data_IF_247407513293
#
_entry.id   IF_247407513293
#
_cell.length_a   1.000
_cell.length_b   1.000
_cell.length_c   1.000
_cell.angle_alpha   90.00
_cell.angle_beta   90.00
_cell.angle_gamma   90.00
#
_symmetry.space_group_name_H-M   'P 1'
#
loop_
_entity.id
_entity.type
_entity.pdbx_description
1 polymer ?
#
# COMPACT_ATOMS: atom_id res chain seq x y z
N UNK A 1 -37.85 -2.99 30.46
CA UNK A 1 -36.65 -2.30 30.19
C UNK A 1 -37.18 -0.74 30.93
N UNK A 2 -35.75 -0.02 31.73
CA UNK A 2 -36.48 1.13 32.09
C UNK A 2 -36.43 2.57 31.05
N UNK A 3 -37.38 3.46 31.49
CA UNK A 3 -37.94 4.57 30.84
C UNK A 3 -36.21 5.26 30.45
N UNK A 4 -34.96 4.94 31.32
CA UNK A 4 -33.35 5.45 31.02
C UNK A 4 -32.83 4.77 29.68
N UNK A 5 -33.11 3.47 29.99
CA UNK A 5 -32.61 2.33 28.70
C UNK A 5 -33.21 3.29 27.38
N UNK A 6 -34.65 2.41 27.21
CA UNK A 6 -35.54 3.71 26.15
C UNK A 6 -34.87 4.93 25.49
N UNK A 7 -34.48 6.13 26.43
CA UNK A 7 -34.09 7.19 25.85
C UNK A 7 -32.33 6.99 25.27
N UNK A 8 -31.65 6.48 26.49
CA UNK A 8 -30.43 5.92 25.72
C UNK A 8 -30.64 5.53 24.47
N UNK A 9 -31.29 4.53 24.04
CA UNK A 9 -31.03 3.71 22.87
C UNK A 9 -32.04 4.53 22.03
N UNK A 10 -32.94 5.38 21.74
CA UNK A 10 -33.33 6.35 21.28
C UNK A 10 -32.75 7.48 20.61
N UNK A 11 -31.78 7.79 21.90
CA UNK A 11 -30.85 9.46 21.65
C UNK A 11 -29.27 8.53 20.81
N UNK A 12 -29.35 7.50 20.71
CA UNK A 12 -28.20 6.64 20.06
C UNK A 12 -28.43 6.16 18.70
N UNK A 13 -30.09 6.00 18.74
CA UNK A 13 -30.28 5.59 16.77
C UNK A 13 -30.83 7.41 16.60
N UNK A 14 -30.96 8.23 17.41
CA UNK A 14 -31.08 9.69 16.84
C UNK A 14 -29.69 10.09 16.62
N UNK A 15 -28.55 10.26 16.97
CA UNK A 15 -27.28 10.17 16.86
C UNK A 15 -26.76 9.45 15.19
N UNK A 16 -27.45 8.21 14.80
CA UNK A 16 -26.89 7.50 13.75
C UNK A 16 -27.56 7.99 12.97
N UNK A 17 -28.86 8.64 13.00
CA UNK A 17 -29.79 9.11 11.87
C UNK A 17 -29.33 10.82 11.93
N UNK A 18 -27.87 11.43 12.31
CA UNK A 18 -28.13 12.81 12.29
C UNK A 18 -26.35 12.91 10.78
N UNK A 19 -25.87 11.78 10.55
CA UNK A 19 -24.99 12.16 9.54
C UNK A 19 -25.54 11.62 8.42
N UNK A 20 -25.43 12.70 7.28
CA UNK A 20 -26.02 12.97 6.07
C UNK A 20 -25.78 11.79 5.12
N UNK A 21 -27.07 10.70 5.12
CA UNK A 21 -26.52 9.72 3.81
C UNK A 21 -25.99 10.38 2.27
N UNK A 22 -25.09 10.00 1.74
CA UNK A 22 -25.04 10.68 0.56
C UNK A 22 -25.42 9.57 -0.43
N UNK A 23 -26.36 10.14 -1.70
CA UNK A 23 -27.27 9.22 -2.68
C UNK A 23 -26.60 10.15 -3.76
N UNK A 24 -25.95 9.05 -4.72
CA UNK A 24 -25.80 9.24 -6.22
C UNK A 24 -26.36 8.47 -7.33
N UNK A 25 -26.92 8.81 -8.50
CA UNK A 25 -27.57 8.68 -9.76
C UNK A 25 -26.66 8.30 -10.58
N UNK A 26 -26.55 6.68 -10.93
CA UNK A 26 -25.58 6.03 -11.65
C UNK A 26 -26.51 5.34 -13.41
N UNK A 27 -25.96 6.15 -14.36
CA UNK A 27 -26.15 5.72 -15.76
C UNK A 27 -25.30 4.93 -16.13
N UNK A 28 -25.25 3.92 -16.97
CA UNK A 28 -24.51 3.22 -17.86
C UNK A 28 -24.87 2.28 -19.27
N UNK A 29 -24.14 2.65 -19.55
CA UNK A 29 -24.13 2.27 -21.30
C UNK A 29 -22.99 1.50 -21.83
N UNK A 30 -23.52 0.30 -22.59
CA UNK A 30 -22.30 -0.58 -23.10
C UNK A 30 -22.56 0.01 -24.94
N UNK A 31 -21.34 0.31 -25.25
CA UNK A 31 -20.74 0.19 -26.97
C UNK A 31 -21.34 -0.99 -27.43
N UNK A 32 -22.14 -0.93 -28.83
CA UNK A 32 -21.95 -1.64 -30.00
C UNK A 32 -20.62 -2.81 -29.89
N UNK A 33 -21.12 -3.99 -29.94
CA UNK A 33 -20.33 -5.08 -29.64
C UNK A 33 -19.32 -5.33 -28.58
N UNK A 34 -19.37 -4.62 -27.55
CA UNK A 34 -19.11 -4.93 -26.25
C UNK A 34 -20.56 -5.87 -25.86
N UNK A 35 -19.88 -6.96 -24.48
CA UNK A 35 -20.42 -7.82 -23.86
C UNK A 35 -20.08 -7.44 -22.43
N UNK A 36 -20.02 -6.99 -21.39
CA UNK A 36 -19.74 -7.39 -20.64
C UNK A 36 -20.14 -8.91 -19.91
N UNK A 37 -19.75 -10.02 -18.94
CA UNK A 37 -20.38 -11.05 -18.27
C UNK A 37 -20.96 -10.74 -17.40
N UNK A 38 -20.48 -9.95 -16.19
CA UNK A 38 -21.27 -9.62 -15.17
C UNK A 38 -20.86 -8.00 -14.67
N UNK A 39 -21.53 -7.09 -14.20
CA UNK A 39 -20.72 -5.71 -13.87
C UNK A 39 -21.16 -5.87 -12.15
N UNK A 40 -20.52 -5.61 -11.76
CA UNK A 40 -20.50 -4.90 -10.00
C UNK A 40 -20.12 -3.80 -9.69
N UNK A 41 -20.40 -3.47 -9.02
CA UNK A 41 -20.33 -2.06 -8.45
C UNK A 41 -20.28 -1.92 -7.05
N UNK A 42 -19.29 -1.71 -6.30
CA UNK A 42 -18.64 -1.81 -4.87
C UNK A 42 -17.69 -0.63 -4.43
N UNK A 43 -17.87 -0.54 -2.97
CA UNK A 43 -16.92 0.12 -2.27
C UNK A 43 -15.49 -0.01 -2.02
N UNK A 44 -14.94 0.98 -2.33
CA UNK A 44 -13.69 0.71 -1.99
C UNK A 44 -13.02 -0.20 -0.70
N UNK A 45 -11.96 -0.97 -0.96
CA UNK A 45 -11.83 -1.71 0.36
C UNK A 45 -12.92 -3.62 0.68
N UNK A 46 -13.75 -3.12 -0.38
CA UNK A 46 -14.22 -4.36 -0.07
C UNK A 46 -14.36 -5.17 -1.40
N UNK A 47 -14.56 -6.77 -1.16
CA UNK A 47 -14.08 -7.72 -1.82
C UNK A 47 -15.41 -7.86 -3.02
N UNK A 48 -15.35 -7.25 -4.22
CA UNK A 48 -16.52 -7.40 -5.17
C UNK A 48 -17.01 -8.76 -5.62
N UNK A 49 -16.34 -9.69 -5.03
CA UNK A 49 -17.60 -11.12 -4.73
C UNK A 49 -18.85 -10.90 -3.45
N UNK A 50 -18.66 -9.96 -2.54
CA UNK A 50 -19.62 -10.27 -1.50
C UNK A 50 -20.54 -8.39 -2.27
N UNK A 51 -20.10 -7.92 -3.64
CA UNK A 51 -21.14 -6.77 -3.75
C UNK A 51 -22.63 -7.35 -4.07
N UNK A 52 -23.62 -6.49 -3.90
CA UNK A 52 -24.81 -7.06 -3.77
C UNK A 52 -25.37 -5.79 -5.23
N UNK A 53 -24.45 -5.11 -5.35
CA UNK A 53 -24.96 -4.13 -6.41
C UNK A 53 -24.89 -4.77 -7.98
N UNK A 54 -25.40 -5.49 -8.37
CA UNK A 54 -25.49 -6.06 -10.28
C UNK A 54 -25.98 -5.56 -10.71
N UNK A 55 -25.49 -4.46 -11.37
CA UNK A 55 -26.35 -3.45 -12.79
C UNK A 55 -26.74 -4.74 -13.52
N UNK A 56 -28.23 -4.65 -14.30
CA UNK A 56 -28.56 -5.27 -15.00
C UNK A 56 -28.75 -4.57 -16.11
N UNK A 57 -28.30 -5.35 -17.19
CA UNK A 57 -28.37 -4.67 -18.96
C UNK A 57 -29.67 -5.26 -19.73
N UNK A 58 -30.55 -3.96 -19.94
CA UNK A 58 -31.62 -3.62 -20.48
C UNK A 58 -30.88 -2.73 -21.81
N UNK A 59 -31.13 -3.54 -22.86
CA UNK A 59 -30.79 -2.76 -24.38
C UNK A 59 -29.75 -1.88 -23.98
N UNK A 60 -28.06 -2.49 -23.49
CA UNK A 60 -27.39 -2.08 -23.29
C UNK A 60 -26.87 -1.34 -22.22
N UNK A 61 -28.00 -0.74 -21.44
CA UNK A 61 -28.38 0.22 -20.67
C UNK A 61 -28.99 -0.52 -19.28
N UNK A 62 -28.31 0.18 -18.07
CA UNK A 62 -28.37 0.40 -16.50
C UNK A 62 -28.41 1.60 -16.32
N UNK A 63 -29.43 1.15 -14.92
CA UNK A 63 -29.60 2.84 -14.11
C UNK A 63 -29.83 2.25 -12.74
N UNK A 64 -28.92 2.84 -11.86
CA UNK A 64 -29.16 2.35 -10.10
C UNK A 64 -28.84 3.48 -9.59
N UNK A 65 -28.83 3.65 -8.28
CA UNK A 65 -28.89 4.51 -7.21
C UNK A 65 -27.34 3.78 -6.26
N UNK A 66 -26.43 4.57 -6.07
CA UNK A 66 -25.22 4.38 -5.08
C UNK A 66 -25.44 5.19 -3.97
N UNK A 67 -25.86 4.58 -2.85
CA UNK A 67 -25.88 5.17 -1.04
C UNK A 67 -24.85 4.98 -0.12
N UNK A 68 -23.92 5.97 0.57
CA UNK A 68 -22.98 5.73 1.47
C UNK A 68 -23.51 6.56 2.42
N UNK A 69 -22.81 6.32 3.89
CA UNK A 69 -22.91 7.31 4.71
C UNK A 69 -22.32 8.55 4.62
N UNK A 70 -21.24 8.70 3.62
CA UNK A 70 -20.47 9.97 3.40
C UNK A 70 -19.81 9.71 1.84
N UNK A 71 -18.77 11.29 0.98
CA UNK A 71 -18.36 10.70 0.04
C UNK A 71 -17.32 9.79 0.27
N UNK A 72 -17.53 8.46 -0.91
CA UNK A 72 -16.81 7.75 -0.37
C UNK A 72 -16.34 7.05 -2.35
N UNK A 73 -14.75 6.58 -2.11
CA UNK A 73 -14.74 5.86 -3.38
C UNK A 73 -15.07 4.46 -3.62
N UNK A 74 -16.09 4.30 -5.14
CA UNK A 74 -16.93 2.92 -5.53
C UNK A 74 -15.83 2.82 -6.82
N UNK A 75 -16.12 1.56 -7.04
CA UNK A 75 -15.37 0.62 -8.11
C UNK A 75 -16.45 0.11 -8.98
N UNK A 76 -16.74 0.01 -10.50
CA UNK A 76 -17.40 -1.07 -11.13
C UNK A 76 -16.50 -1.65 -12.09
N UNK A 77 -16.74 -3.28 -12.01
CA UNK A 77 -16.02 -3.92 -12.90
C UNK A 77 -16.60 -4.53 -13.92
N UNK A 78 -16.25 -5.64 -14.67
CA UNK A 78 -16.56 -6.88 -15.25
C UNK A 78 -15.96 -8.01 -14.22
N UNK A 79 -16.94 -8.31 -12.91
CA UNK A 79 -16.28 -9.68 -12.46
C UNK A 79 -16.65 -11.01 -13.10
N UNK A 80 -17.67 -10.61 -14.28
CA UNK A 80 -18.06 -12.12 -14.63
C UNK A 80 -16.05 -12.58 -15.65
N UNK A 81 -15.66 -11.39 -15.74
CA UNK A 81 -14.57 -11.54 -16.81
C UNK A 81 -13.40 -12.39 -15.75
N UNK A 82 -13.50 -11.74 -14.63
CA UNK A 82 -12.51 -11.99 -13.53
C UNK A 82 -12.72 -13.47 -13.21
N UNK A 83 -13.87 -13.71 -13.20
CA UNK A 83 -14.16 -15.31 -12.66
C UNK A 83 -13.45 -16.28 -13.82
N UNK A 84 -13.98 -15.34 -15.11
CA UNK A 84 -13.73 -16.43 -16.27
C UNK A 84 -12.06 -16.68 -16.48
N UNK A 85 -11.02 -15.00 -16.53
CA UNK A 85 -9.70 -15.21 -17.16
C UNK A 85 -8.78 -14.97 -15.75
N UNK A 86 -9.75 -14.65 -14.56
CA UNK A 86 -8.75 -14.05 -13.15
C UNK A 86 -8.19 -13.17 -13.15
N UNK A 87 -8.46 -12.36 -14.56
CA UNK A 87 -8.53 -11.11 -14.72
C UNK A 87 -9.65 -9.71 -15.31
N UNK A 88 -9.52 -8.68 -15.34
CA UNK A 88 -10.14 -8.11 -16.40
C UNK A 88 -9.50 -6.89 -16.39
N UNK A 89 -9.47 -6.38 -17.44
CA UNK A 89 -9.20 -4.75 -17.76
C UNK A 89 -9.84 -3.60 -17.66
N UNK A 90 -11.51 -4.18 -17.84
CA UNK A 90 -12.86 -3.40 -17.34
C UNK A 90 -13.05 -3.63 -16.14
N UNK A 91 -12.36 -2.47 -15.45
CA UNK A 91 -12.45 -1.54 -13.88
C UNK A 91 -12.65 -0.24 -14.38
N UNK A 92 -13.38 0.29 -13.42
CA UNK A 92 -13.41 2.04 -13.01
C UNK A 92 -13.84 1.94 -11.54
N UNK A 93 -13.58 3.60 -11.24
CA UNK A 93 -13.88 4.09 -10.11
C UNK A 93 -14.66 5.77 -10.21
N UNK A 94 -15.09 5.57 -9.18
CA UNK A 94 -15.94 7.09 -9.13
C UNK A 94 -15.87 7.04 -7.48
N UNK A 95 -16.69 8.51 -7.37
CA UNK A 95 -17.50 9.19 -6.09
C UNK A 95 -18.26 9.22 -5.71
N UNK A 96 -19.15 8.39 -4.46
CA UNK A 96 -20.47 8.63 -4.21
C UNK A 96 -20.64 9.85 -3.85
N UNK A 97 -21.18 10.88 -4.37
CA UNK A 97 -21.51 11.98 -4.00
C UNK A 97 -22.95 12.45 -3.34
N UNK A 98 -22.91 13.29 -2.58
CA UNK A 98 -24.99 13.38 -2.24
C UNK A 98 -25.23 14.42 -4.13
N UNK A 99 -26.01 14.05 -4.57
CA UNK A 99 -27.10 14.39 -5.49
C UNK A 99 -26.20 14.20 -6.93
N UNK A 100 -25.07 13.73 -7.00
CA UNK A 100 -24.70 13.22 -7.99
C UNK A 100 -24.71 12.65 -9.33
N UNK A 101 -25.11 12.90 -10.52
CA UNK A 101 -25.31 11.83 -11.82
C UNK A 101 -23.74 11.20 -12.35
N UNK A 102 -23.54 9.93 -11.74
CA UNK A 102 -22.39 9.58 -12.84
C UNK A 102 -22.84 8.91 -13.94
N UNK A 103 -22.17 9.04 -15.05
CA UNK A 103 -22.25 8.52 -15.93
C UNK A 103 -21.47 7.67 -16.49
N UNK A 104 -21.44 5.87 -17.04
CA UNK A 104 -20.76 5.33 -16.97
C UNK A 104 -20.85 4.51 -18.99
N UNK A 105 -19.80 4.74 -19.47
CA UNK A 105 -19.81 4.26 -20.49
C UNK A 105 -18.63 2.94 -21.05
N UNK A 106 -19.00 1.80 -21.15
CA UNK A 106 -18.42 0.81 -21.83
C UNK A 106 -18.52 0.73 -22.71
N UNK A 107 -17.23 1.03 -23.61
CA UNK A 107 -16.25 0.52 -25.02
C UNK A 107 -15.34 0.05 -24.91
N UNK A 108 -15.31 -1.33 -25.72
CA UNK A 108 -14.31 -2.48 -25.59
C UNK A 108 -13.91 -2.74 -24.39
N UNK A 109 -12.55 -2.61 -23.87
CA UNK A 109 -12.12 -3.16 -23.01
C UNK A 109 -11.87 -1.43 -21.47
N UNK A 110 -12.44 -0.21 -21.87
CA UNK A 110 -12.62 0.46 -21.16
C UNK A 110 -13.67 1.55 -20.47
N UNK A 111 -13.74 1.77 -19.15
CA UNK A 111 -15.02 2.56 -18.88
C UNK A 111 -14.67 4.05 -19.16
N UNK A 112 -15.17 4.96 -19.53
CA UNK A 112 -15.58 6.15 -19.52
C UNK A 112 -16.70 6.79 -18.54
N UNK A 113 -15.90 7.41 -17.55
CA UNK A 113 -16.68 7.77 -16.20
C UNK A 113 -16.66 9.21 -16.02
N UNK A 114 -17.83 9.59 -15.80
CA UNK A 114 -17.99 11.39 -15.65
C UNK A 114 -18.72 11.49 -14.37
N UNK A 115 -18.84 12.18 -13.64
CA UNK A 115 -19.68 12.83 -12.57
C UNK A 115 -20.40 13.84 -12.45
N UNK A 116 -21.19 14.49 -11.89
CA UNK A 116 -21.39 16.15 -11.80
C UNK A 116 -21.49 15.84 -10.42
N UNK A 117 -20.43 15.21 -9.40
CA UNK A 117 -19.70 15.59 -8.20
C UNK A 117 -18.28 16.49 -7.97
N UNK A 118 -18.91 17.57 -6.87
CA UNK A 118 -17.28 18.18 -7.46
C UNK A 118 -16.41 17.59 -6.73
N UNK A 119 -16.00 16.66 -5.89
CA UNK A 119 -14.68 16.08 -5.41
C UNK A 119 -14.38 15.56 -6.79
N UNK A 120 -15.19 14.04 -7.25
CA UNK A 120 -14.65 13.37 -8.46
C UNK A 120 -14.30 14.44 -9.53
N UNK A 121 -14.54 15.50 -9.76
CA UNK A 121 -14.60 16.39 -10.78
C UNK A 121 -12.87 17.22 -10.87
N UNK A 122 -12.82 17.27 -9.59
CA UNK A 122 -11.58 18.19 -8.96
C UNK A 122 -10.22 17.18 -9.22
N UNK A 123 -10.46 16.04 -9.02
CA UNK A 123 -9.72 14.54 -9.13
C UNK A 123 -9.41 14.34 -10.78
N UNK A 124 -10.85 14.18 -11.22
CA UNK A 124 -10.34 13.73 -12.19
C UNK A 124 -9.58 14.89 -13.58
N UNK A 125 -10.00 16.28 -12.90
CA UNK A 125 -8.94 17.34 -13.73
C UNK A 125 -7.88 17.29 -13.82
N UNK A 126 -7.75 16.44 -12.14
CA UNK A 126 -6.20 16.44 -12.27
C UNK A 126 -5.19 14.98 -12.66
N UNK A 127 -5.91 14.07 -13.61
CA UNK A 127 -5.95 13.29 -14.04
C UNK A 127 -5.36 13.61 -15.67
N UNK A 128 -6.47 13.75 -15.91
CA UNK A 128 -6.77 14.60 -17.17
C UNK A 128 -5.25 15.55 -17.91
N UNK A 129 -5.22 15.87 -16.56
CA UNK A 129 -3.81 17.12 -16.36
C UNK A 129 -2.41 16.16 -16.70
N UNK A 130 -2.83 15.18 -15.57
CA UNK A 130 -1.32 14.52 -15.71
C UNK A 130 -1.12 13.47 -17.11
N UNK A 131 -1.98 12.94 -17.28
CA UNK A 131 -2.68 12.22 -18.75
C UNK A 131 -2.19 13.47 -20.06
N UNK A 132 -2.84 14.35 -20.29
CA UNK A 132 -2.11 15.33 -21.32
C UNK A 132 -0.27 15.71 -21.07
N UNK A 133 0.05 16.16 -19.76
CA UNK A 133 1.39 15.75 -19.64
C UNK A 133 2.47 14.55 -19.88
N UNK A 134 2.26 13.44 -19.20
CA UNK A 134 2.67 12.34 -19.78
C UNK A 134 2.97 11.33 -20.44
N UNK A 135 1.42 11.19 -20.73
CA UNK A 135 0.99 10.29 -21.96
C UNK A 135 2.21 9.60 -23.19
N UNK A 136 2.43 11.06 -23.77
CA UNK A 136 3.27 10.90 -24.87
C UNK A 136 4.55 10.68 -24.57
N UNK A 137 4.95 10.68 -23.13
CA UNK A 137 6.23 10.79 -22.88
C UNK A 137 6.46 8.61 -22.55
N UNK A 138 5.61 8.44 -22.17
CA UNK A 138 5.29 7.31 -21.33
C UNK A 138 5.09 6.12 -22.88
N UNK A 139 4.15 6.25 -23.56
CA UNK A 139 3.79 5.61 -25.11
C UNK A 139 5.38 5.53 -26.12
N UNK A 140 6.44 6.07 -26.29
CA UNK A 140 7.76 6.54 -26.55
C UNK A 140 8.51 6.17 -26.05
N UNK A 141 8.10 5.43 -24.78
CA UNK A 141 9.63 5.03 -23.55
C UNK A 141 9.46 3.68 -24.16
N UNK A 142 10.83 3.12 -24.43
CA UNK A 142 11.32 1.53 -24.34
C UNK A 142 11.14 0.73 -23.44
N UNK A 143 10.48 -0.20 -23.43
CA UNK A 143 10.20 -0.91 -22.08
C UNK A 143 10.95 -1.62 -21.17
N UNK A 144 12.65 -1.29 -21.97
CA UNK A 144 13.50 -2.08 -21.25
C UNK A 144 14.70 -0.58 -20.85
N UNK A 145 14.40 0.63 -20.84
CA UNK A 145 14.64 1.67 -20.37
C UNK A 145 14.23 1.63 -18.87
N UNK A 146 14.80 1.06 -18.26
CA UNK A 146 14.30 1.17 -16.58
C UNK A 146 15.09 2.29 -16.04
N UNK A 147 15.80 2.75 -16.60
CA UNK A 147 16.58 4.26 -15.94
C UNK A 147 15.79 5.44 -16.48
N UNK A 148 15.24 5.47 -17.45
CA UNK A 148 14.63 6.70 -17.84
C UNK A 148 12.95 6.19 -17.31
N UNK A 149 12.39 4.77 -17.53
CA UNK A 149 10.82 4.52 -16.99
C UNK A 149 11.44 5.51 -15.64
N UNK A 150 11.98 5.09 -14.48
CA UNK A 150 12.18 5.45 -13.12
C UNK A 150 12.17 6.69 -13.33
N UNK A 151 12.92 8.03 -14.43
CA UNK A 151 13.21 9.12 -14.23
C UNK A 151 11.78 9.67 -14.31
N UNK A 152 10.75 9.31 -15.75
CA UNK A 152 9.87 9.98 -15.62
C UNK A 152 8.47 9.56 -14.48
N UNK A 153 8.88 8.06 -14.09
CA UNK A 153 7.98 8.27 -12.70
C UNK A 153 8.13 9.36 -11.54
N UNK A 154 9.66 9.82 -11.59
CA UNK A 154 10.05 10.17 -10.33
C UNK A 154 9.39 12.05 -10.93
N UNK A 155 9.21 12.32 -11.84
CA UNK A 155 8.44 13.54 -12.61
C UNK A 155 7.28 13.59 -12.60
N UNK A 156 6.58 12.33 -12.83
CA UNK A 156 5.22 12.17 -12.58
C UNK A 156 4.84 12.34 -11.39
N UNK A 157 5.31 11.80 -10.47
CA UNK A 157 4.84 12.09 -8.69
C UNK A 157 5.24 13.15 -8.19
N UNK A 158 6.44 14.08 -8.59
CA UNK A 158 7.19 15.21 -8.20
C UNK A 158 5.75 16.36 -8.55
N UNK A 159 5.11 16.28 -9.76
CA UNK A 159 4.24 16.97 -10.62
C UNK A 159 2.89 16.56 -9.97
N UNK A 160 2.64 15.32 -9.56
CA UNK A 160 1.41 14.94 -8.56
C UNK A 160 1.35 15.67 -7.21
N UNK A 161 2.14 15.32 -6.60
CA UNK A 161 2.37 16.26 -5.04
C UNK A 161 2.29 17.58 -5.24
N UNK A 162 3.13 18.21 -6.28
CA UNK A 162 3.23 19.78 -6.26
C UNK A 162 1.89 20.21 -6.82
N UNK A 163 0.75 19.37 -6.84
CA UNK A 163 -0.74 19.72 -7.63
C UNK A 163 -1.17 19.56 -6.66
N UNK A 164 -1.63 18.30 -5.89
CA UNK A 164 -1.82 18.23 -4.49
C UNK A 164 -1.87 19.09 -2.96
N UNK A 165 -0.41 19.50 -3.47
CA UNK A 165 -0.11 20.79 -2.37
C UNK A 165 -1.03 22.44 -2.52
N UNK A 166 -1.03 22.02 -4.00
CA UNK A 166 -1.74 23.54 -4.50
C UNK A 166 -3.44 23.72 -4.66
N UNK A 167 -3.81 22.22 -5.00
CA UNK A 167 -5.10 21.65 -5.21
C UNK A 167 -6.39 20.89 -4.28
N UNK A 168 -5.88 21.09 -2.96
CA UNK A 168 -6.51 19.69 -1.97
C UNK A 168 -7.61 19.51 -2.64
N UNK A 169 -7.85 17.82 -2.46
CA UNK A 169 -9.25 17.43 -2.63
C UNK A 169 -8.81 16.20 -2.15
N UNK A 170 -10.21 15.33 -1.96
CA UNK A 170 -10.95 14.13 -0.86
C UNK A 170 -9.83 12.87 -1.57
N UNK A 171 -10.17 12.79 -3.35
CA UNK A 171 -9.24 11.97 -3.78
C UNK A 171 -7.97 11.66 -3.04
N UNK A 172 -7.06 12.61 -2.62
CA UNK A 172 -5.47 12.51 -2.33
C UNK A 172 -5.66 11.60 -1.26
N UNK A 173 -6.88 11.66 -0.53
CA UNK A 173 -7.27 10.99 1.12
C UNK A 173 -6.94 9.60 0.30
N UNK A 174 -7.80 9.37 -0.22
CA UNK A 174 -8.35 7.98 -0.93
C UNK A 174 -7.10 7.02 -1.54
N UNK A 175 -6.33 8.04 -2.65
CA UNK A 175 -5.01 7.37 -3.34
C UNK A 175 -4.00 7.07 -1.91
N UNK A 176 -3.77 7.87 -0.89
CA UNK A 176 -2.88 7.60 0.48
C UNK A 176 -3.46 6.60 0.95
N UNK A 177 -4.64 5.99 1.46
CA UNK A 177 -5.57 4.97 1.97
C UNK A 177 -5.23 3.97 1.18
N UNK A 178 -5.26 3.93 -0.14
CA UNK A 178 -5.17 2.36 -0.91
C UNK A 178 -3.61 2.51 -1.04
N UNK A 179 -2.73 3.14 -1.03
CA UNK A 179 -1.75 2.81 -1.45
C UNK A 179 -0.66 2.65 0.33
N UNK A 180 -1.31 2.76 1.67
CA UNK A 180 -0.72 2.50 2.59
C UNK A 180 -1.94 0.98 3.21
N UNK A 181 -2.72 0.51 2.44
CA UNK A 181 -3.28 -1.05 2.57
C UNK A 181 -2.36 -1.58 1.57
N UNK A 182 -1.86 -1.09 0.76
CA UNK A 182 -0.25 -1.91 -0.60
C UNK A 182 0.70 -1.89 0.64
N UNK A 183 1.70 -3.36 0.21
CA UNK A 183 2.62 -3.31 0.93
C UNK A 183 4.19 -2.70 -0.32
N UNK A 184 4.30 -1.48 -0.37
CA UNK A 184 5.00 -0.66 -0.95
C UNK A 184 6.31 -0.01 -0.01
N UNK A 185 6.95 -0.82 0.95
CA UNK A 185 8.12 -0.39 1.39
C UNK A 185 9.03 0.34 0.57
N UNK A 186 9.34 0.15 -1.05
CA UNK A 186 10.45 0.75 -1.25
C UNK A 186 9.40 2.22 -1.83
N UNK A 187 8.39 2.55 -1.85
CA UNK A 187 7.51 3.66 -2.49
C UNK A 187 8.23 4.70 -1.99
N UNK A 188 9.42 5.70 -2.30
CA UNK A 188 9.72 6.59 -1.68
C UNK A 188 8.53 8.03 -1.61
N UNK A 189 7.47 7.49 -2.49
CA UNK A 189 6.29 8.49 -2.96
C UNK A 189 5.12 8.06 -1.90
N UNK A 190 5.00 7.46 -1.44
CA UNK A 190 4.20 7.11 -0.11
C UNK A 190 4.84 8.15 1.18
N UNK A 191 6.28 8.52 1.54
CA UNK A 191 6.84 9.13 2.29
C UNK A 191 6.28 10.61 2.04
N UNK A 192 6.46 10.69 0.96
CA UNK A 192 6.04 12.48 0.33
C UNK A 192 4.24 12.47 0.43
N UNK A 193 3.99 11.58 0.30
CA UNK A 193 2.41 11.94 0.03
C UNK A 193 2.05 11.66 2.04
N UNK A 194 2.70 10.88 2.83
CA UNK A 194 2.41 11.11 4.32
C UNK A 194 2.66 12.51 5.10
N UNK A 195 4.11 12.87 4.53
CA UNK A 195 4.74 14.27 4.49
C UNK A 195 3.31 15.34 4.50
N UNK A 196 2.95 15.46 2.96
CA UNK A 196 1.95 16.64 2.62
C UNK A 196 0.71 16.19 3.49
N UNK A 197 -0.14 14.48 3.93
CA UNK A 197 -0.95 14.77 4.97
C UNK A 197 -0.74 14.99 6.06
N UNK A 198 0.25 15.42 6.77
CA UNK A 198 0.66 15.64 8.05
C UNK A 198 0.83 16.84 8.01
N UNK A 199 1.08 17.93 7.01
CA UNK A 199 1.31 18.84 7.12
C UNK A 199 0.09 20.04 6.23
N UNK A 200 -0.38 19.44 5.69
CA UNK A 200 -2.15 19.97 5.06
C UNK A 200 -2.97 19.48 5.35
N UNK A 201 -3.26 17.77 5.13
CA UNK A 201 -4.25 17.31 4.82
C UNK A 201 -5.07 16.67 6.63
N UNK A 202 -4.60 17.11 7.27
CA UNK A 202 -5.16 16.14 8.92
C UNK A 202 -6.35 17.44 9.15
N UNK A 203 -6.34 18.68 8.64
CA UNK A 203 -7.61 19.66 9.16
C UNK A 203 -8.42 19.55 8.07
N UNK A 204 -8.28 19.11 6.48
CA UNK A 204 -9.18 19.01 5.63
C UNK A 204 -10.21 18.12 5.46
N UNK A 205 -11.88 18.17 5.68
CA UNK A 205 -12.60 16.94 5.81
C UNK A 205 -12.89 16.57 7.25
N UNK A 206 -12.44 16.98 8.51
CA UNK A 206 -12.20 16.62 9.46
C UNK A 206 -13.00 15.34 10.32
N UNK A 207 -14.37 15.42 9.68
CA UNK A 207 -15.25 14.33 10.12
C UNK A 207 -15.33 13.03 9.44
N UNK A 208 -14.21 13.03 8.29
CA UNK A 208 -13.89 11.89 6.92
C UNK A 208 -13.28 10.92 7.93
N UNK A 209 -13.64 9.77 7.61
CA UNK A 209 -13.46 8.30 8.40
C UNK A 209 -12.53 7.83 7.90
N UNK A 210 -12.17 8.41 7.17
CA UNK A 210 -10.80 8.08 5.79
C UNK A 210 -9.66 8.98 6.66
N UNK A 211 -9.86 9.81 7.61
CA UNK A 211 -8.22 10.17 8.55
C UNK A 211 -8.29 8.74 9.81
N UNK A 212 -9.38 8.22 9.92
CA UNK A 212 -9.18 6.78 10.97
C UNK A 212 -8.14 5.80 10.18
N UNK A 213 -9.27 5.58 8.87
CA UNK A 213 -8.34 4.66 8.37
C UNK A 213 -6.58 5.06 8.29
N UNK A 214 -6.36 5.91 7.69
CA UNK A 214 -4.90 6.17 7.78
C UNK A 214 -3.99 6.02 8.65
N UNK A 215 -5.07 6.83 9.83
CA UNK A 215 -4.16 6.88 11.26
C UNK A 215 -4.18 5.01 11.93
N UNK A 216 -4.93 4.72 11.45
CA UNK A 216 -4.99 2.76 11.42
C UNK A 216 -4.04 1.93 11.19
N UNK A 217 -3.44 2.54 9.83
CA UNK A 217 -2.48 2.18 8.75
C UNK A 217 -1.37 2.08 9.38
N UNK A 218 -1.27 3.98 9.91
CA UNK A 218 0.05 4.16 10.69
C UNK A 218 0.28 3.09 11.55
N UNK A 219 -0.59 3.51 12.69
CA UNK A 219 -0.38 2.82 13.90
C UNK A 219 -0.10 1.38 13.76
N UNK A 220 0.04 0.60 12.78
CA UNK A 220 0.60 -0.73 12.46
C UNK A 220 2.39 -0.66 12.28
N UNK A 221 3.20 0.72 12.42
CA UNK A 221 4.10 1.05 12.07
C UNK A 221 4.88 0.08 11.03
N UNK A 222 4.78 0.13 10.32
CA UNK A 222 5.02 -0.50 8.79
C UNK A 222 6.77 0.29 8.78
N UNK A 223 7.70 -0.48 8.39
CA UNK A 223 9.04 -0.28 8.06
C UNK A 223 8.78 0.55 6.60
N UNK A 224 8.79 1.72 6.43
CA UNK A 224 9.03 2.18 5.48
C UNK A 224 10.33 3.44 4.93
N UNK A 225 10.58 3.02 3.56
CA UNK A 225 11.77 3.81 2.79
C UNK A 225 11.72 5.20 3.60
N UNK A 226 12.66 5.66 3.89
CA UNK A 226 12.63 7.15 4.34
C UNK A 226 12.21 7.23 5.87
N UNK A 227 11.56 6.77 6.29
CA UNK A 227 10.94 6.61 8.03
C UNK A 227 12.26 6.02 9.13
N UNK A 228 11.97 6.24 10.32
CA UNK A 228 13.06 5.61 11.28
C UNK A 228 12.42 4.07 11.34
N UNK A 229 12.91 3.04 11.47
CA UNK A 229 12.77 1.81 11.84
C UNK A 229 12.88 1.77 12.72
N UNK A 230 11.47 0.98 13.11
CA UNK A 230 10.31 0.98 14.47
C UNK A 230 11.38 -0.29 15.25
N UNK A 231 11.26 0.18 16.63
CA UNK A 231 11.74 -0.63 17.58
C UNK A 231 11.20 -1.51 18.14
N UNK A 232 11.10 -2.94 18.50
CA UNK A 232 10.07 -4.18 18.78
C UNK A 232 10.68 -4.94 19.62
N UNK A 233 9.90 -5.62 20.48
CA UNK A 233 10.55 -6.93 20.92
C UNK A 233 10.39 -8.36 20.00
N UNK A 234 11.34 -8.86 20.70
CA UNK A 234 11.98 -9.98 19.24
C UNK A 234 12.86 -11.07 20.59
N UNK A 235 12.71 -12.34 20.18
CA UNK A 235 13.60 -13.26 20.85
C UNK A 235 15.00 -13.90 20.23
N UNK A 236 15.75 -13.67 21.02
CA UNK A 236 17.12 -14.44 20.41
C UNK A 236 17.09 -15.99 19.86
N UNK A 237 18.07 -16.83 19.49
CA UNK A 237 17.72 -17.96 19.01
C UNK A 237 17.59 -19.00 20.29
N UNK A 238 18.49 -18.08 21.55
CA UNK A 238 18.46 -19.24 22.84
C UNK A 238 16.97 -18.62 23.62
N UNK A 239 15.70 -17.89 23.06
CA UNK A 239 14.39 -17.59 23.50
C UNK A 239 14.72 -16.66 24.64
N UNK A 240 15.84 -15.87 24.62
CA UNK A 240 16.00 -14.89 25.55
C UNK A 240 15.20 -13.52 24.69
N UNK A 241 14.26 -12.59 25.52
CA UNK A 241 13.54 -11.69 24.94
C UNK A 241 14.57 -10.27 24.69
N UNK A 242 14.62 -9.56 23.73
CA UNK A 242 15.40 -8.46 23.70
C UNK A 242 14.48 -7.43 22.89
N UNK A 243 14.82 -5.95 22.96
CA UNK A 243 15.04 -5.15 22.00
C UNK A 243 15.65 -5.15 20.81
N UNK A 244 15.32 -5.04 19.30
CA UNK A 244 15.70 -5.25 17.88
C UNK A 244 16.71 -3.72 17.78
N UNK A 245 15.99 -2.89 18.92
CA UNK A 245 17.43 -1.71 18.55
C UNK A 245 18.66 -2.03 19.51
N UNK A 246 18.68 -2.78 19.69
CA UNK A 246 20.26 -3.22 20.92
C UNK A 246 21.16 -3.64 19.62
N UNK A 247 20.41 -4.24 18.40
CA UNK A 247 21.12 -5.03 17.64
C UNK A 247 21.41 -3.40 16.23
N UNK A 248 20.65 -2.20 16.40
CA UNK A 248 20.97 -1.69 15.47
C UNK A 248 21.58 -0.13 15.72
N UNK A 249 21.04 0.35 16.79
CA UNK A 249 20.98 1.50 17.56
C UNK A 249 22.07 2.04 16.99
N UNK A 250 22.65 3.48 16.48
CA UNK A 250 23.89 3.98 16.41
C UNK A 250 25.03 3.11 15.02
N UNK A 251 24.11 2.52 14.24
CA UNK A 251 25.56 1.49 13.67
C UNK A 251 24.52 1.60 11.74
N UNK A 252 25.06 1.59 11.14
CA UNK A 252 24.62 1.44 9.70
C UNK A 252 24.33 -0.11 9.89
N UNK A 253 23.29 -0.65 9.56
CA UNK A 253 22.76 -1.86 10.10
C UNK A 253 21.58 -2.49 8.66
N UNK A 254 22.32 -3.70 8.16
CA UNK A 254 21.46 -4.70 7.23
C UNK A 254 20.69 -5.80 8.50
N UNK A 255 19.14 -5.56 8.10
CA UNK A 255 18.22 -6.45 8.43
C UNK A 255 17.76 -7.35 7.62
N UNK A 256 17.91 -8.88 7.79
CA UNK A 256 17.60 -9.78 6.83
C UNK A 256 16.67 -10.47 7.30
N UNK A 257 15.25 -10.45 6.71
CA UNK A 257 14.03 -11.36 7.29
C UNK A 257 14.08 -12.27 6.06
N UNK A 258 14.01 -13.98 7.22
CA UNK A 258 14.30 -15.00 6.14
C UNK A 258 13.36 -15.84 7.21
N UNK A 259 13.05 -16.81 7.13
CA UNK A 259 12.38 -17.93 7.36
C UNK A 259 13.16 -19.41 7.08
N UNK A 260 12.89 -20.17 8.13
CA UNK A 260 13.99 -21.58 7.75
C UNK A 260 13.13 -22.43 7.02
N UNK A 261 11.93 -22.45 6.63
CA UNK A 261 10.84 -23.04 5.81
C UNK A 261 11.12 -22.41 4.66
N UNK A 262 12.08 -21.32 3.94
CA UNK A 262 11.83 -20.45 2.73
C UNK A 262 13.50 -20.84 2.14
N UNK A 263 13.58 -21.28 1.72
CA UNK A 263 14.44 -22.09 0.77
C UNK A 263 15.36 -20.64 -0.14
N UNK A 264 14.17 -19.71 -1.18
CA UNK A 264 15.15 -18.54 -1.67
C UNK A 264 15.67 -17.88 -0.62
N UNK A 265 14.66 -17.60 0.63
CA UNK A 265 15.38 -16.68 1.43
C UNK A 265 16.56 -17.14 2.08
N UNK A 266 16.64 -18.07 2.17
CA UNK A 266 18.01 -19.18 2.74
C UNK A 266 19.23 -18.67 1.60
N UNK A 267 19.28 -18.82 1.00
CA UNK A 267 20.33 -18.52 -0.40
C UNK A 267 20.42 -17.13 -0.31
N UNK A 268 19.28 -16.08 -0.29
CA UNK A 268 19.48 -15.08 -0.33
C UNK A 268 20.62 -14.38 0.90
N UNK A 269 20.23 -15.24 1.98
CA UNK A 269 20.99 -15.11 3.03
C UNK A 269 22.74 -15.57 3.13
N UNK A 270 22.69 -16.65 2.15
CA UNK A 270 23.82 -17.03 2.10
C UNK A 270 24.88 -16.04 1.31
N UNK A 271 24.06 -15.56 -0.18
CA UNK A 271 24.80 -14.83 -0.52
C UNK A 271 24.92 -13.34 -0.07
N UNK A 272 24.93 -12.81 0.96
CA UNK A 272 24.82 -11.91 1.81
C UNK A 272 26.08 -12.32 2.58
N UNK A 273 26.55 -13.03 2.94
CA UNK A 273 27.79 -14.19 4.08
C UNK A 273 29.10 -13.37 3.44
N UNK A 274 29.38 -13.22 2.12
CA UNK A 274 30.74 -12.76 1.51
C UNK A 274 30.48 -11.11 1.57
N UNK A 275 29.32 -10.16 0.99
CA UNK A 275 29.08 -9.14 1.36
C UNK A 275 29.26 -8.84 2.58
N UNK A 276 29.00 -9.27 4.02
CA UNK A 276 29.31 -9.09 5.49
C UNK A 276 30.37 -9.05 5.54
N UNK A 277 31.36 -9.93 5.45
CA UNK A 277 32.34 -9.83 5.55
C UNK A 277 33.58 -8.81 4.65
N UNK A 278 32.88 -8.48 3.52
CA UNK A 278 33.91 -7.18 2.30
C UNK A 278 33.41 -5.94 3.84
N UNK A 279 32.42 -5.97 4.24
CA UNK A 279 31.96 -4.48 4.29
C UNK A 279 32.37 -4.53 5.82
N UNK A 280 32.09 -5.57 6.80
CA UNK A 280 32.01 -5.44 8.27
C UNK A 280 32.69 -4.67 8.99
N UNK A 281 33.95 -4.40 8.65
CA UNK A 281 35.46 -3.62 8.97
C UNK A 281 35.32 -2.28 8.66
N UNK A 282 34.51 -2.21 7.58
CA UNK A 282 34.34 -0.73 6.85
C UNK A 282 32.72 -0.04 7.89
N UNK A 283 32.26 -0.96 8.64
CA UNK A 283 31.13 -0.43 9.63
C UNK A 283 29.74 -1.12 9.43
N UNK A 284 29.55 -1.89 8.16
CA UNK A 284 28.74 -2.59 8.08
C UNK A 284 27.72 -3.32 9.07
N UNK A 285 27.10 -3.44 9.99
CA UNK A 285 26.63 -4.46 10.90
C UNK A 285 25.42 -4.85 10.25
N UNK A 286 24.75 -6.27 10.87
CA UNK A 286 23.87 -7.16 10.41
C UNK A 286 23.27 -8.11 11.54
N UNK A 287 21.97 -8.01 11.62
CA UNK A 287 21.78 -8.95 12.32
C UNK A 287 20.14 -10.00 11.20
N UNK A 288 19.44 -11.07 11.31
CA UNK A 288 18.76 -11.66 11.11
C UNK A 288 17.79 -12.17 11.50
N UNK A 289 16.47 -11.78 11.06
CA UNK A 289 14.82 -11.57 11.83
C UNK A 289 14.50 -12.99 11.32
N UNK A 290 13.86 -14.03 12.15
CA UNK A 290 13.31 -15.43 11.10
C UNK A 290 12.13 -15.32 11.90
N UNK A 291 10.97 -15.75 10.81
CA UNK A 291 9.92 -16.11 11.10
C UNK A 291 9.50 -17.50 11.01
N UNK A 292 9.22 -18.19 12.66
CA UNK A 292 9.36 -19.66 12.46
C UNK A 292 7.72 -20.27 13.14
N UNK A 293 7.41 -21.40 13.14
CA UNK A 293 6.37 -21.61 13.70
C UNK A 293 6.31 -22.65 14.74
N UNK A 294 5.71 -23.06 16.12
CA UNK A 294 5.82 -24.25 16.48
C UNK A 294 6.89 -24.22 17.35
N UNK A 295 8.54 -24.38 16.85
CA UNK A 295 9.57 -24.57 17.59
C UNK A 295 11.07 -23.62 16.63
N UNK A 296 11.90 -23.41 16.99
CA UNK A 296 13.05 -22.76 16.23
C UNK A 296 14.04 -23.86 16.22
N UNK A 297 13.84 -25.34 16.00
CA UNK A 297 14.65 -25.82 15.17
C UNK A 297 14.87 -26.25 14.17
N UNK A 298 14.48 -25.57 13.58
CA UNK A 298 14.79 -25.46 11.99
C UNK A 298 16.22 -24.68 11.56
N UNK A 299 15.52 -23.67 12.71
CA UNK A 299 16.52 -22.76 12.08
C UNK A 299 17.43 -22.60 12.74
N UNK A 300 17.15 -23.29 14.13
CA UNK A 300 18.89 -23.36 14.41
C UNK A 300 19.79 -24.57 13.86
N UNK A 301 19.08 -25.25 13.05
CA UNK A 301 19.98 -26.17 11.75
C UNK A 301 20.20 -25.70 10.73
N UNK A 302 19.10 -24.36 10.18
CA UNK A 302 20.07 -23.35 9.10
C UNK A 302 20.83 -23.13 9.34
N UNK A 303 20.81 -22.05 10.80
CA UNK A 303 22.17 -21.16 11.11
C UNK A 303 23.01 -21.37 11.61
N UNK A 304 23.21 -23.10 12.13
CA UNK A 304 24.60 -23.80 12.21
C UNK A 304 24.95 -24.53 11.07
N UNK A 305 23.80 -25.02 9.59
CA UNK A 305 24.68 -25.53 8.43
C UNK A 305 25.03 -24.45 7.63
N UNK A 306 24.45 -23.37 7.51
CA UNK A 306 25.42 -22.03 7.08
C UNK A 306 26.57 -21.20 7.43
N UNK A 307 26.10 -21.46 8.78
CA UNK A 307 27.74 -20.50 9.57
C UNK A 307 27.24 -19.22 9.79
N UNK A 308 25.80 -18.71 9.65
CA UNK A 308 25.54 -17.37 9.24
C UNK A 308 26.55 -16.64 10.65
N UNK A 309 27.21 -15.55 10.48
CA UNK A 309 28.36 -14.74 11.34
C UNK A 309 28.17 -13.66 11.92
N UNK A 310 26.37 -13.65 11.73
CA UNK A 310 25.83 -12.51 12.69
C UNK A 310 24.37 -12.90 13.46
N UNK A 311 24.19 -11.83 14.41
CA UNK A 311 23.26 -12.46 15.48
C UNK A 311 22.14 -13.02 14.52
N UNK A 312 21.23 -13.27 15.18
CA UNK A 312 19.65 -14.26 14.65
C UNK A 312 18.54 -14.38 15.47
N UNK A 313 17.61 -13.20 14.97
CA UNK A 313 16.79 -13.13 16.27
C UNK A 313 15.28 -13.65 15.65
N UNK A 314 14.37 -14.38 16.46
CA UNK A 314 13.11 -14.83 15.77
C UNK A 314 12.00 -13.83 16.58
N UNK A 315 11.03 -14.29 15.59
CA UNK A 315 9.73 -13.96 15.84
C UNK A 315 8.89 -15.44 16.02
N UNK A 316 8.86 -15.95 16.74
CA UNK A 316 7.74 -17.45 17.01
C UNK A 316 6.60 -17.40 17.06
N UNK A 317 5.59 -18.03 16.36
CA UNK A 317 4.45 -18.09 16.02
C UNK A 317 3.54 -16.42 16.32
N UNK A 318 4.43 -15.32 15.70
CA UNK A 318 4.42 -14.04 15.50
C UNK A 318 3.88 -13.36 16.92
N UNK A 319 4.38 -13.94 17.52
CA UNK A 319 3.97 -13.66 19.14
C UNK A 319 4.24 -11.99 19.45
N UNK A 320 5.41 -11.24 18.53
CA UNK A 320 5.35 -9.95 18.55
C UNK A 320 4.88 -9.19 16.73
N UNK A 321 4.44 -9.92 16.17
CA UNK A 321 3.95 -9.40 14.91
C UNK A 321 4.93 -9.08 14.05
N UNK A 322 5.93 -8.98 14.17
CA UNK A 322 7.27 -8.67 13.53
C UNK A 322 7.28 -8.50 12.22
N UNK A 323 6.48 -9.17 11.57
CA UNK A 323 6.63 -9.64 10.18
C UNK A 323 5.64 -8.59 9.17
N UNK A 324 4.72 -8.94 10.34
CA UNK A 324 3.73 -7.68 9.90
C UNK A 324 3.79 -6.29 9.55
N UNK A 325 4.45 -5.39 10.26
CA UNK A 325 5.20 -4.50 10.28
C UNK A 325 6.26 -4.54 9.35
N UNK A 326 6.95 -5.38 8.54
CA UNK A 326 7.85 -5.22 7.60
C UNK A 326 7.57 -5.93 6.54
N UNK A 327 5.88 -6.15 6.62
CA UNK A 327 5.03 -6.19 5.39
C UNK A 327 5.69 -7.39 4.72
N UNK A 328 6.05 -8.54 5.21
CA UNK A 328 6.79 -9.77 4.31
C UNK A 328 6.14 -10.51 5.55
N UNK A 329 5.63 -11.94 4.82
CA UNK A 329 5.63 -13.11 5.55
C UNK A 329 6.82 -14.08 5.79
N UNK A 330 8.01 -13.94 4.73
CA UNK A 330 9.24 -14.57 4.65
C UNK A 330 10.54 -13.83 4.59
N UNK A 331 10.88 -12.86 3.86
CA UNK A 331 11.53 -12.30 3.04
C UNK A 331 11.76 -10.62 2.66
N UNK A 332 12.55 -10.32 3.27
CA UNK A 332 12.40 -9.15 2.84
C UNK A 332 14.15 -8.28 3.66
N UNK A 333 14.63 -7.40 3.15
CA UNK A 333 15.74 -6.33 3.22
C UNK A 333 16.08 -5.09 3.56
N UNK A 334 16.38 -4.81 4.90
CA UNK A 334 16.26 -3.42 5.33
C UNK A 334 17.66 -3.11 5.79
N UNK A 335 18.14 -1.84 4.81
CA UNK A 335 18.96 -1.08 5.37
C UNK A 335 19.18 0.46 5.81
N UNK A 336 19.68 0.43 7.25
CA UNK A 336 19.46 1.78 8.13
C UNK A 336 20.56 1.87 8.75
N UNK A 337 20.31 3.35 8.74
CA UNK A 337 21.11 4.32 8.87
C UNK A 337 21.81 4.77 10.12
N UNK A 338 22.99 5.07 10.22
CA UNK A 338 23.03 5.21 12.24
C UNK A 338 22.41 5.96 12.81
N UNK A 339 21.46 6.93 12.03
CA UNK A 339 20.39 7.47 12.97
C UNK A 339 19.10 7.30 12.85
N UNK A 340 18.81 5.73 12.37
CA UNK A 340 17.98 4.75 12.21
C UNK A 340 16.76 4.86 11.19
N UNK A 341 17.30 5.87 10.40
CA UNK A 341 16.19 6.15 8.86
C UNK A 341 16.93 4.74 7.85
N UNK A 342 15.68 4.26 7.13
CA UNK A 342 15.19 2.96 6.33
C UNK A 342 16.00 4.06 5.49
N UNK A 343 17.48 2.99 4.87
CA UNK A 343 17.76 4.24 3.45
C UNK A 343 17.64 3.19 2.13
N UNK A 344 17.42 2.14 2.55
CA UNK A 344 17.54 1.19 1.00
C UNK A 344 16.30 0.29 1.97
N UNK A 345 15.66 -0.69 1.00
CA UNK A 345 14.95 -1.96 1.08
C UNK A 345 15.15 -2.82 -0.73
N UNK A 346 16.12 -2.81 -0.46
CA UNK A 346 16.83 -3.99 -1.62
C UNK A 346 15.56 -4.96 -1.86
N UNK A 347 15.23 -5.12 -3.32
CA UNK A 347 14.84 -6.22 -3.72
C UNK A 347 15.27 -7.38 -4.05
N UNK A 348 16.34 -7.54 -4.34
CA UNK A 348 17.59 -8.18 -4.32
C UNK A 348 18.73 -7.84 -3.31
N UNK A 349 19.84 -9.19 -4.00
CA UNK A 349 21.29 -9.01 -3.26
C UNK A 349 22.08 -8.10 -3.90
N UNK A 350 21.41 -8.18 -5.51
CA UNK A 350 22.45 -6.85 -6.26
C UNK A 350 21.94 -6.15 -6.26
N UNK A 351 20.96 -5.22 -6.05
CA UNK A 351 20.37 -3.94 -5.36
C UNK A 351 21.31 -3.75 -4.29
N UNK A 352 21.44 -5.04 -3.64
CA UNK A 352 21.99 -4.40 -1.80
C UNK A 352 23.25 -4.31 -2.33
N UNK A 353 24.51 -4.72 -3.25
CA UNK A 353 25.77 -4.63 -3.29
C UNK A 353 25.89 -3.64 -3.84
N UNK A 354 24.77 -3.07 -4.99
CA UNK A 354 24.90 -1.81 -5.53
C UNK A 354 24.45 -0.86 -4.80
N UNK A 355 23.57 -0.69 -4.06
CA UNK A 355 23.65 0.50 -2.51
C UNK A 355 24.99 1.17 -1.92
N UNK A 356 25.18 -0.65 -1.30
CA UNK A 356 26.57 -0.64 -0.77
C UNK A 356 28.27 0.33 -0.92
N UNK A 357 28.45 0.07 -2.11
CA UNK A 357 29.15 0.73 -3.06
C UNK A 357 29.06 1.91 -3.12
N UNK A 358 27.23 2.26 -3.08
CA UNK A 358 27.73 3.98 -2.88
C UNK A 358 27.63 4.48 -1.96
N UNK A 359 27.52 3.43 -1.02
CA UNK A 359 27.94 4.15 0.65
C UNK A 359 29.15 3.97 1.07
N UNK A 360 29.94 2.95 0.60
CA UNK A 360 31.19 2.33 0.74
C UNK A 360 32.15 2.44 -0.51
N UNK A 361 32.85 3.68 -1.01
CA UNK A 361 33.36 3.93 -1.92
C UNK A 361 34.70 3.54 -2.11
N UNK A 362 35.07 2.81 -3.24
CA UNK A 362 36.29 1.81 -3.27
C UNK A 362 37.39 3.58 -2.96
N UNK A 363 38.51 3.88 -2.03
CA UNK A 363 38.82 4.45 -1.58
C UNK A 363 40.39 4.72 -2.87
N UNK A 364 39.92 5.54 -4.21
CA UNK A 364 40.99 5.73 -5.05
C UNK A 364 42.46 6.15 -4.61
#
# INVERSE_FOLDING_TARGET
MNKQTIITILLALAAMAGQGQVRCHVIGTVAEGTTPIELRIYRDGEDPKNSTLRPVLKNGRFECDVEDAQIERWHIVDFGEVMEKGMTLRSGEFFVEDGATITIRLDGDKFDIQSSGKEYQAWHAMEQAAEAKFMSAYETLDDNDEQKMSELENEYHQWTFDYYKTHPMLGFLFELDGRLKGFHFNDTSLVAMLDIYHRQYTTLYPDHPVHQRIAGQEAVGYQIYGRKYNDYDVRTIDGQQVRASEYYKDKLTLVICWASWCSPCIRDACDIIPIYNEYRNRGLNVFSLAHEFKSTDAMRKAVERHAFPWPCLVDLDDEFGVFRKHGTQNSALFLIDRDGTIIAVPNSVEELKAKLKEIFPDNK
#
